data_IF_846804798871
#
_entry.id   IF_846804798871
#
_cell.length_a   1.000
_cell.length_b   1.000
_cell.length_c   1.000
_cell.angle_alpha   90.00
_cell.angle_beta   90.00
_cell.angle_gamma   90.00
#
_symmetry.space_group_name_H-M   'P 1'
#
loop_
_entity.id
_entity.type
_entity.pdbx_description
1 polymer ?
#
# COMPACT_ATOMS: atom_id res chain seq x y z
N UNK A 1 25.90 -12.08 -9.82
CA UNK A 1 25.63 -10.89 -10.38
C UNK A 1 24.34 -10.22 -9.21
N UNK A 2 24.33 -9.44 -8.71
CA UNK A 2 22.71 -8.93 -7.47
C UNK A 2 22.25 -8.19 -8.85
N UNK A 3 21.12 -8.95 -8.41
CA UNK A 3 19.99 -8.14 -9.65
C UNK A 3 19.38 -6.29 -9.05
N UNK A 4 19.80 -5.50 -9.63
CA UNK A 4 19.49 -4.28 -9.27
C UNK A 4 17.95 -4.27 -8.83
N UNK A 5 17.13 -4.70 -8.99
CA UNK A 5 15.92 -5.57 -7.85
C UNK A 5 15.23 -6.61 -8.23
N UNK A 6 15.10 -6.90 -7.13
CA UNK A 6 14.86 -8.32 -6.72
C UNK A 6 13.44 -8.33 -5.21
N UNK A 7 12.55 -8.62 -5.70
CA UNK A 7 11.51 -8.54 -4.51
C UNK A 7 10.72 -9.90 -4.80
N UNK A 8 10.37 -11.15 -4.25
CA UNK A 8 9.85 -12.22 -4.30
C UNK A 8 8.61 -12.56 -3.04
N UNK A 9 8.86 -11.82 -2.12
CA UNK A 9 8.11 -12.18 -0.99
C UNK A 9 8.00 -10.64 0.16
N UNK A 10 7.36 -11.00 1.19
CA UNK A 10 7.28 -9.56 2.35
C UNK A 10 8.12 -9.54 3.04
N UNK A 11 8.87 -10.50 3.32
CA UNK A 11 9.80 -11.00 4.79
C UNK A 11 11.40 -11.91 4.51
N UNK A 12 11.83 -11.64 3.25
CA UNK A 12 13.06 -11.90 2.91
C UNK A 12 14.07 -10.96 3.03
N UNK A 13 15.28 -10.94 3.59
CA UNK A 13 16.13 -9.71 3.98
C UNK A 13 16.16 -8.49 3.43
N UNK A 14 15.41 -7.65 3.86
CA UNK A 14 15.51 -5.94 3.20
C UNK A 14 17.23 -5.67 2.89
N UNK A 15 16.72 -4.92 2.09
CA UNK A 15 18.69 -4.65 1.28
C UNK A 15 18.25 -3.46 1.15
N UNK A 16 17.39 -2.97 -0.25
CA UNK A 16 16.81 -1.73 -0.74
C UNK A 16 15.54 -1.85 -0.54
N UNK A 17 15.07 -0.09 0.02
CA UNK A 17 13.58 0.30 -0.46
C UNK A 17 13.45 1.73 -0.79
N UNK A 18 12.14 1.75 -1.46
CA UNK A 18 12.17 3.70 -1.21
C UNK A 18 10.67 3.60 -0.14
N UNK A 19 11.10 5.18 0.77
CA UNK A 19 10.53 5.45 1.75
C UNK A 19 9.74 7.00 1.49
N UNK A 20 8.34 6.90 1.17
CA UNK A 20 7.42 8.26 0.49
C UNK A 20 7.89 9.78 1.30
N UNK A 21 7.38 10.89 1.00
CA UNK A 21 6.90 11.48 2.06
C UNK A 21 5.61 12.67 1.93
N UNK A 22 5.18 12.78 3.27
CA UNK A 22 4.31 13.80 2.86
C UNK A 22 4.53 15.42 2.68
N UNK A 23 5.84 15.45 2.05
CA UNK A 23 6.11 16.80 1.43
C UNK A 23 4.92 17.18 0.67
N UNK A 24 4.17 18.24 -0.36
CA UNK A 24 3.52 18.66 -1.13
C UNK A 24 1.86 17.80 -0.48
N UNK A 25 1.41 16.78 0.13
CA UNK A 25 0.57 16.28 0.42
C UNK A 25 -0.34 16.90 0.76
N UNK A 26 -1.58 16.94 0.10
CA UNK A 26 -2.66 17.99 -0.40
C UNK A 26 -4.08 16.75 -0.13
N UNK A 27 -5.00 17.51 0.33
CA UNK A 27 -6.72 16.74 0.55
C UNK A 27 -7.04 17.40 -0.95
N UNK A 28 -7.70 16.65 -2.03
CA UNK A 28 -7.87 16.86 -3.33
C UNK A 28 -9.23 17.74 -3.17
N UNK A 29 -9.65 18.77 -4.10
CA UNK A 29 -10.94 19.10 -4.61
C UNK A 29 -11.99 18.01 -4.62
N UNK A 30 -13.25 18.42 -4.17
CA UNK A 30 -14.38 17.07 -4.81
C UNK A 30 -14.46 16.74 -5.95
N UNK A 31 -14.35 15.37 -5.84
CA UNK A 31 -14.01 14.56 -7.29
C UNK A 31 -14.44 12.48 -6.85
N UNK A 32 -15.01 12.57 -8.01
CA UNK A 32 -15.95 11.40 -7.75
C UNK A 32 -15.17 9.98 -7.05
N UNK A 33 -13.95 10.11 -8.23
CA UNK A 33 -13.13 8.87 -7.44
C UNK A 33 -12.12 9.24 -5.61
N UNK A 34 -12.22 10.51 -5.75
CA UNK A 34 -11.47 10.37 -4.26
C UNK A 34 -12.83 10.47 -3.17
N UNK A 35 -14.02 10.54 -3.55
CA UNK A 35 -15.31 10.56 -2.65
C UNK A 35 -15.46 8.67 -2.40
N UNK A 36 -15.21 7.92 -4.04
CA UNK A 36 -15.18 6.53 -3.58
C UNK A 36 -14.37 5.74 -3.41
N UNK A 37 -13.21 6.36 -3.71
CA UNK A 37 -12.11 5.28 -2.76
C UNK A 37 -11.63 5.74 -1.30
N UNK A 38 -11.98 7.17 -0.78
CA UNK A 38 -11.70 7.07 0.69
C UNK A 38 -12.97 7.20 1.52
N UNK A 39 -13.65 7.73 1.09
CA UNK A 39 -14.90 8.31 1.39
C UNK A 39 -16.25 7.96 1.55
N UNK A 40 -16.50 6.86 0.97
CA UNK A 40 -18.05 6.25 0.22
C UNK A 40 -18.97 6.28 1.18
N UNK A 41 -18.33 6.14 2.39
CA UNK A 41 -19.22 5.77 3.54
C UNK A 41 -19.78 7.21 3.92
N UNK A 42 -19.14 8.57 3.74
CA UNK A 42 -19.85 9.88 3.83
C UNK A 42 -20.43 10.31 2.61
N UNK A 43 -21.92 10.57 3.18
CA UNK A 43 -22.87 11.19 2.06
C UNK A 43 -22.59 12.82 1.17
N UNK A 44 -22.81 12.70 0.01
CA UNK A 44 -22.12 13.69 -0.43
C UNK A 44 -22.40 15.11 -0.21
N UNK A 45 -23.24 15.16 0.76
CA UNK A 45 -23.48 16.42 1.75
C UNK A 45 -22.09 16.69 2.70
N UNK A 46 -21.75 15.62 3.44
CA UNK A 46 -20.25 15.16 3.91
C UNK A 46 -19.49 15.14 3.05
N UNK A 47 -19.43 14.67 1.99
CA UNK A 47 -18.42 14.69 1.62
C UNK A 47 -17.49 15.99 1.17
N UNK A 48 -18.67 16.78 0.57
CA UNK A 48 -18.45 18.22 0.46
C UNK A 48 -17.95 19.15 1.27
N UNK A 49 -18.59 19.10 2.70
CA UNK A 49 -18.18 19.98 3.63
C UNK A 49 -16.85 19.62 4.29
N UNK A 50 -16.08 18.64 4.02
CA UNK A 50 -14.57 18.00 4.24
C UNK A 50 -13.97 19.21 4.36
N UNK A 51 -12.42 19.90 4.65
CA UNK A 51 -11.46 20.49 4.47
C UNK A 51 -11.11 19.89 3.14
N UNK A 52 -10.33 21.05 2.33
CA UNK A 52 -9.69 20.90 0.89
C UNK A 52 -8.30 21.35 1.20
N UNK A 53 -7.25 21.25 0.32
CA UNK A 53 -6.31 21.87 0.15
C UNK A 53 -5.21 21.17 1.08
N UNK A 54 -3.70 22.15 1.21
CA UNK A 54 -3.51 21.63 2.43
C UNK A 54 -3.28 20.72 3.58
N UNK A 55 -2.47 19.86 4.45
CA UNK A 55 -3.04 19.63 5.82
C UNK A 55 -1.75 20.44 6.38
N UNK A 56 -2.70 20.91 7.84
CA UNK A 56 -1.60 21.94 8.71
C UNK A 56 0.05 21.35 8.84
N UNK A 57 0.78 22.96 8.49
CA UNK A 57 2.55 22.65 8.42
C UNK A 57 2.55 21.67 9.49
N UNK A 58 2.31 21.47 10.78
CA UNK A 58 2.44 20.41 11.86
C UNK A 58 2.16 19.19 11.59
N UNK A 59 1.44 18.99 10.52
CA UNK A 59 1.05 17.38 9.93
C UNK A 59 2.18 16.74 9.16
N UNK A 60 2.53 17.95 8.64
CA UNK A 60 3.71 17.47 7.47
C UNK A 60 5.41 17.35 8.54
N UNK A 61 5.26 18.50 9.03
CA UNK A 61 6.75 18.74 10.20
C UNK A 61 6.95 17.44 11.30
N UNK A 62 5.27 16.88 11.42
CA UNK A 62 5.52 15.00 12.20
C UNK A 62 5.44 13.72 11.44
N UNK A 63 5.12 14.23 10.01
CA UNK A 63 5.18 13.38 9.40
C UNK A 63 6.54 13.01 9.09
N UNK A 64 7.09 14.17 8.34
CA UNK A 64 8.45 13.73 8.23
C UNK A 64 9.33 13.27 8.83
N UNK A 65 9.10 13.84 10.13
CA UNK A 65 10.46 13.55 11.71
C UNK A 65 9.70 11.94 11.61
N UNK A 66 8.86 11.21 11.77
CA UNK A 66 8.09 9.72 11.45
C UNK A 66 8.66 9.25 10.83
N UNK A 67 8.59 9.35 9.46
CA UNK A 67 9.41 8.74 8.27
C UNK A 67 10.60 8.52 8.27
N UNK A 68 11.84 10.02 8.66
CA UNK A 68 13.20 10.02 9.41
C UNK A 68 13.17 9.14 10.37
N UNK A 69 12.59 8.88 11.55
CA UNK A 69 12.74 7.90 12.22
C UNK A 69 12.73 6.56 11.49
N UNK A 70 11.99 6.09 11.05
CA UNK A 70 11.79 4.92 9.86
C UNK A 70 12.77 4.74 8.93
N UNK A 71 13.95 5.43 8.63
CA UNK A 71 14.35 5.67 7.81
C UNK A 71 15.72 5.18 8.72
N UNK A 72 16.30 5.62 9.72
CA UNK A 72 17.24 5.77 10.31
C UNK A 72 17.10 4.30 11.38
N UNK A 73 16.05 3.79 11.18
CA UNK A 73 16.09 2.00 11.77
C UNK A 73 16.38 1.15 10.81
N UNK A 74 16.07 1.50 9.91
CA UNK A 74 16.41 0.68 8.35
C UNK A 74 17.54 1.13 7.93
N UNK A 75 18.08 2.29 8.18
CA UNK A 75 19.81 2.51 7.96
C UNK A 75 20.52 1.63 9.02
N UNK A 76 20.11 1.61 10.13
CA UNK A 76 20.85 0.62 11.01
C UNK A 76 20.98 -0.63 10.80
N UNK A 77 19.90 -1.03 10.07
CA UNK A 77 19.61 -2.36 9.50
C UNK A 77 20.28 -3.12 8.20
N UNK A 78 21.25 -1.85 7.84
CA UNK A 78 22.40 -2.26 6.09
C UNK A 78 21.17 -2.19 5.20
N UNK A 79 19.81 -1.59 5.29
CA UNK A 79 19.05 -1.14 4.07
C UNK A 79 19.49 0.12 3.60
N UNK A 80 19.48 0.08 2.00
CA UNK A 80 20.06 1.41 1.32
C UNK A 80 18.52 1.69 1.25
N UNK A 81 18.08 3.32 1.44
CA UNK A 81 16.61 4.09 1.03
C UNK A 81 17.09 5.09 0.24
N UNK A 82 16.18 4.90 -0.74
CA UNK A 82 15.56 5.68 -1.46
C UNK A 82 14.68 6.65 -1.10
N UNK A 83 14.29 7.82 -1.75
CA UNK A 83 13.45 9.31 -1.31
C UNK A 83 13.01 9.34 -2.77
N UNK A 84 11.76 9.39 -2.93
CA UNK A 84 10.85 10.63 -4.59
C UNK A 84 11.33 11.69 -4.51
N UNK A 85 11.47 11.96 -5.63
CA UNK A 85 11.84 13.51 -6.41
C UNK A 85 10.86 14.23 -6.53
N UNK A 86 10.56 15.43 -5.35
CA UNK A 86 9.51 15.78 -5.31
C UNK A 86 9.67 17.20 -6.39
N UNK A 87 10.43 17.08 -6.74
CA UNK A 87 10.65 18.37 -8.23
C UNK A 87 10.40 18.16 -9.36
N UNK A 88 10.17 17.12 -9.85
CA UNK A 88 9.61 16.36 -10.72
C UNK A 88 7.96 16.91 -10.75
N UNK A 89 6.80 17.17 -9.75
CA UNK A 89 5.82 17.39 -9.91
C UNK A 89 5.46 18.61 -8.92
N UNK A 90 4.66 19.93 -9.61
CA UNK A 90 4.01 20.65 -8.87
C UNK A 90 2.59 20.30 -7.68
N UNK A 91 2.71 20.02 -6.87
CA UNK A 91 1.63 19.49 -5.81
C UNK A 91 0.34 20.43 -5.85
N UNK A 92 0.79 22.08 -6.12
CA UNK A 92 -0.71 22.90 -6.36
C UNK A 92 -1.00 23.27 -7.68
N UNK A 93 -0.90 22.01 -8.55
CA UNK A 93 -1.42 22.31 -9.68
C UNK A 93 -2.10 21.36 -9.99
N UNK A 94 -3.05 21.04 -10.97
CA UNK A 94 -3.83 20.04 -10.85
C UNK A 94 -3.84 19.10 -12.06
N UNK A 95 -4.55 17.88 -12.30
CA UNK A 95 -4.36 16.62 -12.75
C UNK A 95 -5.46 16.87 -14.13
N UNK A 96 -5.17 16.38 -14.71
CA UNK A 96 -6.44 16.22 -15.81
C UNK A 96 -6.06 15.14 -17.10
N UNK A 97 -7.31 14.88 -17.46
CA UNK A 97 -7.20 13.77 -18.87
C UNK A 97 -7.90 14.39 -19.88
N UNK A 98 -8.36 15.61 -19.52
CA UNK A 98 -9.27 16.50 -20.47
C UNK A 98 -11.36 15.74 -20.39
N UNK A 99 -11.17 14.79 -19.90
CA UNK A 99 -13.17 14.85 -19.28
C UNK A 99 -13.05 15.13 -17.55
N UNK A 100 -12.03 14.67 -16.82
CA UNK A 100 -11.92 14.79 -15.41
C UNK A 100 -11.12 16.31 -15.40
N UNK A 101 -11.04 16.82 -14.26
CA UNK A 101 -9.99 17.23 -13.58
C UNK A 101 -9.88 17.30 -12.13
N UNK A 102 -8.88 17.19 -11.08
CA UNK A 102 -9.03 17.38 -9.96
C UNK A 102 -7.02 17.69 -9.70
N UNK A 103 -7.09 17.80 -7.73
CA UNK A 103 -5.83 18.58 -7.90
C UNK A 103 -4.86 17.37 -7.39
N UNK A 104 -3.46 17.06 -7.67
CA UNK A 104 -2.83 16.19 -7.06
C UNK A 104 -2.67 15.88 -5.60
N UNK A 105 -2.40 14.47 -5.02
CA UNK A 105 -2.72 14.19 -4.04
C UNK A 105 -1.27 13.99 -3.21
N UNK A 106 -0.58 13.34 -2.90
CA UNK A 106 0.32 12.72 -2.35
C UNK A 106 1.56 12.00 -2.84
N UNK A 107 2.96 11.95 -2.30
CA UNK A 107 3.76 10.64 -2.33
C UNK A 107 4.09 10.12 -0.98
N UNK A 108 3.14 9.71 0.09
CA UNK A 108 3.42 9.07 1.18
C UNK A 108 3.64 8.09 1.54
N UNK A 109 2.65 6.90 0.15
CA UNK A 109 2.54 5.87 0.19
C UNK A 109 2.77 5.10 -1.16
N UNK A 110 4.42 5.21 -1.27
CA UNK A 110 4.57 4.54 -2.56
C UNK A 110 4.57 2.94 -2.98
N UNK A 111 3.95 2.05 -1.98
CA UNK A 111 3.51 0.81 -2.29
C UNK A 111 2.45 1.00 -2.68
N UNK A 112 1.31 1.92 -2.97
CA UNK A 112 0.16 1.87 -3.41
C UNK A 112 0.35 2.22 -4.77
N UNK A 113 1.04 2.85 -5.34
CA UNK A 113 1.68 3.11 -6.38
C UNK A 113 2.53 2.17 -7.35
N UNK A 114 3.35 1.78 -6.80
CA UNK A 114 4.15 0.69 -7.37
C UNK A 114 5.16 -0.44 -6.67
N UNK A 115 5.13 -1.31 -7.23
CA UNK A 115 5.78 -2.86 -7.00
C UNK A 115 6.81 -3.22 -7.18
N UNK A 116 7.46 -4.62 -6.84
CA UNK A 116 8.54 -4.83 -7.16
C UNK A 116 8.23 -6.34 -7.30
N UNK A 117 7.92 -7.38 -8.53
CA UNK A 117 7.74 -8.58 -8.49
C UNK A 117 9.09 -9.28 -8.89
N UNK A 118 9.68 -10.06 -8.20
CA UNK A 118 10.82 -10.82 -9.02
C UNK A 118 11.93 -9.55 -9.51
N UNK A 119 12.54 -9.65 -10.50
CA UNK A 119 12.93 -8.44 -11.28
C UNK A 119 12.50 -7.31 -12.17
N UNK A 120 11.18 -7.39 -11.52
CA UNK A 120 10.08 -6.79 -12.35
C UNK A 120 9.94 -5.23 -11.72
N UNK A 121 10.16 -4.20 -12.34
CA UNK A 121 9.24 -2.88 -11.82
C UNK A 121 7.83 -2.57 -12.19
N UNK A 122 6.67 -2.83 -11.68
CA UNK A 122 5.18 -2.32 -11.90
C UNK A 122 4.67 -1.30 -11.43
N UNK A 123 4.39 -0.07 -12.45
CA UNK A 123 3.47 0.79 -12.14
C UNK A 123 2.23 0.73 -12.16
N UNK A 124 1.80 0.68 -11.25
CA UNK A 124 0.39 0.44 -11.12
C UNK A 124 -1.17 1.54 -11.82
N UNK A 125 -2.20 0.54 -12.10
CA UNK A 125 -3.08 2.31 -12.67
C UNK A 125 -4.25 2.80 -11.44
N UNK A 126 -3.93 3.67 -10.77
CA UNK A 126 -4.43 3.64 -9.61
C UNK A 126 -6.02 4.29 -10.15
N UNK A 127 -6.99 3.70 -9.09
CA UNK A 127 -8.00 4.22 -8.80
C UNK A 127 -8.33 5.77 -8.45
N UNK A 128 -7.90 6.27 -8.00
CA UNK A 128 -7.82 7.82 -7.52
C UNK A 128 -6.73 8.55 -8.45
N UNK A 129 -7.81 9.28 -8.89
CA UNK A 129 -7.23 10.56 -10.06
C UNK A 129 -6.16 11.26 -9.88
N UNK A 130 -6.45 12.17 -8.62
CA UNK A 130 -5.58 12.79 -7.87
C UNK A 130 -3.92 11.90 -8.09
N UNK A 131 -3.83 10.61 -7.87
CA UNK A 131 -2.31 9.94 -7.99
C UNK A 131 -2.07 9.42 -9.25
N UNK A 132 -2.52 10.06 -10.19
CA UNK A 132 -2.40 9.72 -11.92
C UNK A 132 -0.93 9.84 -12.21
N UNK A 133 -0.52 10.84 -11.64
CA UNK A 133 1.08 11.47 -11.90
C UNK A 133 2.38 10.89 -10.64
N UNK A 134 1.88 10.57 -10.00
CA UNK A 134 2.37 10.02 -9.00
C UNK A 134 3.64 8.97 -9.15
N UNK A 135 3.59 8.31 -9.78
CA UNK A 135 4.34 7.32 -10.37
C UNK A 135 5.68 8.13 -10.71
N UNK A 136 5.51 9.01 -11.47
CA UNK A 136 6.61 10.03 -11.80
C UNK A 136 8.03 10.40 -10.91
N UNK A 137 7.62 10.67 -9.72
CA UNK A 137 8.14 10.55 -8.69
C UNK A 137 9.13 10.00 -8.17
N UNK A 138 9.34 8.64 -9.00
CA UNK A 138 10.07 7.27 -9.03
C UNK A 138 11.01 7.22 -9.47
N UNK A 139 10.45 7.97 -10.86
CA UNK A 139 11.02 8.17 -12.33
C UNK A 139 12.69 7.87 -12.36
N UNK A 140 13.41 8.27 -11.63
CA UNK A 140 15.06 9.00 -11.70
C UNK A 140 15.44 7.72 -11.19
N UNK A 141 14.78 6.73 -9.76
CA UNK A 141 14.98 5.96 -9.16
C UNK A 141 14.94 4.15 -10.36
N UNK A 142 14.06 4.13 -11.23
CA UNK A 142 13.42 3.10 -11.98
C UNK A 142 14.21 3.27 -13.10
N UNK A 143 14.67 4.35 -13.85
CA UNK A 143 15.55 4.42 -14.65
C UNK A 143 17.24 3.81 -14.46
N UNK A 144 17.39 4.48 -13.28
CA UNK A 144 18.62 3.75 -13.08
C UNK A 144 18.67 2.20 -12.62
N UNK A 145 17.72 1.43 -12.52
CA UNK A 145 17.34 0.62 -12.24
C UNK A 145 17.08 -0.63 -13.25
N UNK A 146 16.91 0.30 -14.03
CA UNK A 146 16.06 0.06 -15.53
C UNK A 146 17.57 -0.19 -16.23
N UNK A 147 18.57 0.55 -16.41
CA UNK A 147 19.85 0.90 -16.93
C UNK A 147 20.82 -0.41 -16.05
N UNK A 148 20.40 -0.68 -15.15
CA UNK A 148 21.18 -1.38 -14.82
C UNK A 148 20.68 -3.01 -14.61
N UNK A 149 19.83 -3.17 -15.69
CA UNK A 149 19.26 -4.32 -16.03
C UNK A 149 17.74 -4.76 -15.76
N UNK A 150 17.30 -4.64 -14.47
CA UNK A 150 16.03 -4.94 -14.39
C UNK A 150 14.96 -4.18 -15.25
N UNK A 151 13.78 -5.30 -15.65
CA UNK A 151 12.40 -5.01 -16.18
C UNK A 151 11.43 -3.73 -15.57
N UNK A 152 11.16 -3.03 -16.26
CA UNK A 152 10.39 -1.78 -15.76
C UNK A 152 8.75 -1.79 -16.63
N UNK A 153 7.76 -1.88 -16.02
CA UNK A 153 6.45 -2.14 -16.66
C UNK A 153 5.22 -1.03 -16.13
N UNK A 154 5.19 0.48 -17.04
CA UNK A 154 3.69 0.88 -16.70
C UNK A 154 2.82 0.18 -16.80
N UNK A 155 1.55 0.33 -15.99
CA UNK A 155 0.39 -0.18 -16.83
C UNK A 155 -0.47 0.66 -17.55
N UNK A 156 -1.08 0.07 -18.22
CA UNK A 156 -1.80 1.03 -19.34
C UNK A 156 -2.56 2.19 -18.76
N UNK A 157 -2.47 3.24 -19.07
CA UNK A 157 -3.16 4.42 -18.16
C UNK A 157 -4.52 4.82 -18.38
N UNK A 158 -5.57 4.33 -17.54
CA UNK A 158 -7.23 4.46 -17.83
C UNK A 158 -7.83 6.00 -17.66
N UNK A 159 -8.68 5.61 -18.39
CA UNK A 159 -9.44 7.08 -18.49
C UNK A 159 -10.14 7.47 -16.83
N UNK A 160 -10.37 6.07 -16.48
CA UNK A 160 -10.74 6.66 -14.83
C UNK A 160 -12.31 7.44 -15.02
N UNK A 161 -13.11 7.06 -16.40
CA UNK A 161 -14.26 7.70 -16.08
C UNK A 161 -15.00 7.72 -15.34
N UNK A 162 -16.59 8.30 -14.73
CA UNK A 162 -17.06 8.55 -13.83
C UNK A 162 -17.96 7.23 -13.30
N UNK A 163 -18.18 6.34 -14.93
CA UNK A 163 -19.06 4.89 -14.96
C UNK A 163 -18.37 3.97 -14.31
N UNK A 164 -16.95 4.21 -13.87
CA UNK A 164 -15.86 3.21 -12.76
C UNK A 164 -16.34 3.55 -12.08
N UNK A 165 -17.10 4.03 -11.24
CA UNK A 165 -17.06 3.83 -10.02
C UNK A 165 -18.33 3.76 -9.63
N UNK A 166 -18.73 3.27 -8.21
CA UNK A 166 -19.71 2.47 -7.76
C UNK A 166 -19.90 2.69 -6.43
N UNK A 167 -20.79 4.08 -6.17
CA UNK A 167 -20.95 3.90 -4.55
C UNK A 167 -22.60 3.56 -4.37
N UNK A 168 -22.82 2.88 -3.31
CA UNK A 168 -24.58 2.65 -2.95
C UNK A 168 -24.63 2.25 -1.73
N UNK A 169 -25.69 3.27 -1.35
CA UNK A 169 -25.64 3.26 0.11
C UNK A 169 -26.42 2.38 0.52
N UNK A 170 -25.22 1.81 2.01
CA UNK A 170 -25.93 0.71 2.76
C UNK A 170 -24.45 -0.14 2.22
N UNK A 171 -23.83 -0.41 1.26
CA UNK A 171 -22.76 -1.14 0.57
C UNK A 171 -21.80 -1.09 0.28
N UNK A 172 -20.72 -1.69 0.62
CA UNK A 172 -19.22 -1.51 0.21
C UNK A 172 -18.64 -0.74 -1.16
N UNK A 173 -18.12 0.17 -1.24
CA UNK A 173 -17.94 1.01 -2.65
C UNK A 173 -17.17 -0.22 -3.38
N UNK A 174 -17.13 0.04 -4.60
CA UNK A 174 -16.71 -0.83 -5.88
C UNK A 174 -16.09 -0.36 -7.22
N UNK A 175 -15.36 -0.30 -7.80
CA UNK A 175 -15.42 -0.06 -8.77
C UNK A 175 -15.69 -1.54 -10.41
N UNK A 176 -15.94 -1.21 -10.95
CA UNK A 176 -16.47 -1.75 -12.61
C UNK A 176 -15.58 -2.50 -13.24
N UNK A 177 -15.62 -3.50 -14.08
CA UNK A 177 -14.57 -3.88 -15.13
C UNK A 177 -15.11 -3.26 -16.32
N UNK A 178 -14.98 -1.94 -16.42
CA UNK A 178 -14.88 -1.29 -17.58
C UNK A 178 -13.34 -0.86 -18.05
N UNK A 179 -11.93 -1.10 -16.97
CA UNK A 179 -10.50 -0.85 -17.49
C UNK A 179 -9.79 -1.68 -16.11
N UNK A 180 -8.97 -1.70 -16.87
CA UNK A 180 -7.96 -2.83 -15.67
C UNK A 180 -7.68 -1.33 -14.66
N UNK A 181 -7.88 -1.89 -13.18
CA UNK A 181 -7.61 -0.88 -12.43
C UNK A 181 -6.53 -2.10 -11.58
N UNK A 182 -5.33 -1.48 -10.75
CA UNK A 182 -4.49 -1.91 -9.81
C UNK A 182 -4.05 -0.93 -8.78
N UNK A 183 -4.11 -0.80 -7.64
CA UNK A 183 -3.19 0.00 -7.11
C UNK A 183 -2.41 -1.16 -6.35
N UNK A 184 -0.74 -1.07 -6.86
CA UNK A 184 -0.29 -2.14 -6.37
C UNK A 184 -0.33 -2.84 -4.73
N UNK A 185 -0.77 -1.89 -3.80
CA UNK A 185 -1.14 -2.21 -2.56
C UNK A 185 -2.15 -3.38 -2.20
N UNK A 186 -3.02 -3.94 -3.35
CA UNK A 186 -3.68 -4.73 -3.62
C UNK A 186 -2.82 -6.50 -3.71
N UNK A 187 -1.82 -6.30 -3.82
CA UNK A 187 -0.73 -7.02 -3.64
C UNK A 187 -0.07 -7.49 -2.63
N UNK A 188 -0.20 -9.36 -2.45
CA UNK A 188 1.05 -9.78 -1.40
C UNK A 188 1.80 -10.92 -2.25
N UNK A 189 2.59 -10.74 -2.31
CA UNK A 189 4.10 -11.52 -2.93
C UNK A 189 4.63 -13.05 -1.94
N UNK A 190 3.96 -14.02 -2.50
CA UNK A 190 4.36 -15.19 -2.06
C UNK A 190 5.12 -16.01 -2.73
N UNK A 191 6.61 -15.71 -3.12
CA UNK A 191 7.07 -16.67 -4.12
C UNK A 191 6.49 -16.37 -5.64
N UNK A 192 6.33 -17.78 -5.90
CA UNK A 192 5.91 -18.00 -7.00
C UNK A 192 4.15 -17.49 -7.52
N UNK A 193 3.65 -17.41 -5.54
CA UNK A 193 1.85 -16.99 -6.02
C UNK A 193 1.76 -15.41 -5.22
N UNK A 194 0.50 -14.67 -6.25
CA UNK A 194 1.33 -13.58 -6.13
C UNK A 194 -0.64 -13.60 -5.52
N UNK A 195 -0.82 -12.94 -4.42
CA UNK A 195 -2.64 -12.66 -3.80
C UNK A 195 -2.48 -11.81 -4.48
N UNK A 196 -3.91 -11.34 -4.52
CA UNK A 196 -4.32 -9.93 -5.34
C UNK A 196 -6.05 -9.93 -4.54
N UNK A 197 -6.32 -8.48 -3.94
CA UNK A 197 -7.29 -8.34 -3.71
C UNK A 197 -8.07 -7.73 -4.39
N UNK A 198 -9.43 -8.32 -4.84
CA UNK A 198 -10.53 -7.62 -5.43
C UNK A 198 -11.26 -6.64 -4.78
N UNK A 199 -11.06 -5.69 -4.90
CA UNK A 199 -11.82 -4.54 -4.27
C UNK A 199 -12.05 -2.89 -4.85
N UNK A 200 -12.09 -1.63 -4.51
CA UNK A 200 -12.42 -0.73 -5.14
C UNK A 200 -11.09 -0.04 -5.24
N UNK A 201 -10.23 -0.65 -5.20
CA UNK A 201 -8.77 -0.13 -6.12
C UNK A 201 -7.70 -1.38 -6.50
N UNK A 202 -8.53 -2.08 -7.17
CA UNK A 202 -8.45 -3.17 -7.89
C UNK A 202 -9.07 -4.52 -8.52
N UNK A 203 -9.37 -4.24 -9.41
CA UNK A 203 -10.41 -5.20 -10.42
C UNK A 203 -10.05 -6.28 -11.14
N UNK A 204 -10.89 -7.53 -11.48
CA UNK A 204 -10.53 -8.66 -12.55
C UNK A 204 -9.32 -8.23 -13.11
N UNK A 205 -10.33 -7.28 -14.48
CA UNK A 205 -8.80 -6.65 -15.35
C UNK A 205 -7.90 -6.48 -14.83
N UNK A 206 -7.38 -5.94 -13.88
CA UNK A 206 -6.41 -5.55 -13.43
C UNK A 206 -5.59 -6.62 -12.98
N UNK A 207 -5.98 -7.56 -12.28
CA UNK A 207 -5.49 -9.21 -11.86
C UNK A 207 -5.16 -9.78 -13.24
N UNK A 208 -5.96 -9.77 -14.57
CA UNK A 208 -5.69 -10.63 -15.38
C UNK A 208 -4.28 -9.50 -16.29
N UNK A 209 -4.19 -8.28 -16.52
CA UNK A 209 -2.97 -7.69 -17.24
C UNK A 209 -1.77 -8.49 -16.11
N UNK A 210 -1.96 -8.13 -14.74
CA UNK A 210 -0.89 -8.36 -13.76
C UNK A 210 -0.27 -9.91 -14.46
N UNK A 211 -1.62 -11.13 -14.45
CA UNK A 211 -0.78 -12.22 -14.93
C UNK A 211 -0.61 -12.50 -16.13
N UNK A 212 -0.56 -11.31 -17.16
CA UNK A 212 -0.19 -12.12 -18.77
C UNK A 212 1.34 -11.14 -18.78
N UNK A 213 1.77 -9.96 -17.70
CA UNK A 213 2.70 -9.19 -17.70
C UNK A 213 3.77 -9.66 -17.14
N UNK A 214 3.53 -10.85 -15.94
CA UNK A 214 3.98 -11.87 -15.12
C UNK A 214 4.43 -13.14 -15.76
N UNK A 215 3.64 -13.22 -17.26
CA UNK A 215 4.25 -14.82 -17.51
C UNK A 215 3.35 -15.90 -16.50
N UNK A 216 3.87 -17.17 -16.77
CA UNK A 216 3.49 -18.23 -16.54
C UNK A 216 4.63 -18.84 -15.48
N UNK A 217 5.44 -17.99 -14.90
CA UNK A 217 6.19 -18.16 -14.07
C UNK A 217 5.62 -18.17 -12.58
N UNK A 218 4.98 -17.29 -12.87
CA UNK A 218 3.97 -16.49 -11.50
C UNK A 218 2.40 -16.91 -11.71
N UNK A 219 1.75 -16.87 -10.22
CA UNK A 219 0.16 -17.34 -10.42
C UNK A 219 -0.49 -16.34 -9.36
N UNK A 220 -1.22 -15.61 -10.33
CA UNK A 220 -1.75 -14.88 -9.78
C UNK A 220 -3.54 -15.19 -8.98
N UNK A 221 -3.25 -15.40 -7.50
CA UNK A 221 -4.87 -15.75 -7.01
C UNK A 221 -5.23 -14.43 -6.30
N UNK A 222 -6.96 -14.41 -7.37
CA UNK A 222 -7.43 -13.44 -6.82
C UNK A 222 -8.27 -14.04 -5.94
N UNK A 223 -8.73 -13.11 -4.45
CA UNK A 223 -9.22 -13.12 -3.34
C UNK A 223 -10.48 -12.00 -3.57
N UNK A 224 -11.56 -12.99 -3.75
CA UNK A 224 -12.94 -12.52 -3.85
C UNK A 224 -13.98 -12.52 -2.41
N UNK A 225 -14.94 -11.75 -2.15
CA UNK A 225 -15.23 -11.78 -1.24
C UNK A 225 -14.54 -11.63 0.27
N UNK A 226 -13.38 -11.00 0.60
CA UNK A 226 -13.09 -10.48 1.59
C UNK A 226 -13.25 -9.03 1.84
N UNK A 227 -12.42 -8.33 2.51
CA UNK A 227 -12.55 -6.54 2.96
C UNK A 227 -12.48 -5.74 1.38
N UNK A 228 -13.33 -5.45 1.20
CA UNK A 228 -13.57 -4.85 -0.42
C UNK A 228 -12.91 -3.35 -0.83
N UNK A 229 -12.86 -2.79 0.67
CA UNK A 229 -13.02 -1.26 0.43
C UNK A 229 -11.34 -0.83 -0.15
N UNK A 230 -10.40 -1.11 0.29
CA UNK A 230 -8.64 -0.81 -0.10
C UNK A 230 -8.05 -1.54 0.01
N UNK A 231 -7.03 -1.77 -0.52
CA UNK A 231 -5.78 -2.19 -0.02
C UNK A 231 -5.82 -3.19 1.23
N UNK A 232 -4.92 -4.64 0.97
CA UNK A 232 -4.53 -5.60 1.39
C UNK A 232 -3.91 -5.42 2.63
N UNK A 233 -2.74 -5.03 3.00
CA UNK A 233 -2.28 -4.74 4.06
C UNK A 233 -2.25 -4.40 5.22
N UNK A 234 -4.03 -3.80 5.91
CA UNK A 234 -4.51 -3.89 7.15
C UNK A 234 -5.55 -5.53 7.07
N UNK A 235 -5.55 -5.92 5.96
CA UNK A 235 -6.05 -7.31 6.23
C UNK A 235 -5.36 -8.73 6.63
N UNK A 236 -4.00 -8.70 5.70
CA UNK A 236 -3.89 -10.00 5.49
C UNK A 236 -2.37 -9.50 5.55
N UNK A 237 -1.45 -9.94 6.66
CA UNK A 237 0.23 -9.31 6.37
C UNK A 237 1.04 -10.57 6.70
N UNK A 238 1.36 -11.32 6.07
CA UNK A 238 2.44 -12.38 6.54
C UNK A 238 3.65 -11.64 6.37
N UNK A 239 4.20 -12.50 7.37
CA UNK A 239 5.50 -12.12 8.72
C UNK A 239 6.90 -12.82 8.29
N UNK A 240 6.47 -13.87 8.42
CA UNK A 240 7.55 -14.90 7.50
C UNK A 240 7.23 -16.80 6.89
N UNK A 241 7.41 -17.38 6.51
CA UNK A 241 6.89 -18.64 6.56
C UNK A 241 6.38 -19.01 7.46
N UNK A 242 5.32 -19.60 7.05
CA UNK A 242 4.47 -20.36 8.40
C UNK A 242 3.75 -19.51 9.16
N UNK A 243 3.87 -17.73 9.17
CA UNK A 243 3.25 -17.21 9.90
C UNK A 243 2.75 -15.76 9.30
N UNK A 244 1.45 -15.67 9.84
CA UNK A 244 0.59 -14.56 9.38
C UNK A 244 -0.55 -14.02 10.05
N UNK A 245 -0.32 -12.72 10.07
CA UNK A 245 -1.08 -11.65 10.86
C UNK A 245 -2.75 -11.45 9.95
N UNK A 246 -3.93 -11.45 10.16
CA UNK A 246 -5.12 -11.47 9.65
C UNK A 246 -5.95 -11.22 10.54
N UNK A 247 -6.67 -10.02 9.63
CA UNK A 247 -7.60 -9.11 10.51
C UNK A 247 -8.61 -9.59 10.45
N UNK A 248 -9.61 -10.32 12.00
CA UNK A 248 -10.05 -10.97 12.91
C UNK A 248 -11.16 -10.52 11.94
N UNK A 249 -11.83 -9.13 12.05
CA UNK A 249 -13.08 -8.46 11.91
C UNK A 249 -13.23 -8.62 9.82
N UNK A 250 -12.17 -8.90 9.16
CA UNK A 250 -12.14 -8.77 7.74
C UNK A 250 -11.95 -9.97 7.16
N UNK A 251 -11.95 -10.68 7.58
CA UNK A 251 -11.31 -12.01 7.41
C UNK A 251 -11.81 -13.21 8.24
N UNK A 252 -13.15 -13.64 7.28
CA UNK A 252 -14.35 -15.06 7.75
C UNK A 252 -13.10 -15.92 7.85
N UNK A 253 -13.36 -16.77 8.62
CA UNK A 253 -12.46 -17.87 9.21
C UNK A 253 -12.51 -19.47 7.75
N UNK A 254 -13.92 -18.94 7.37
CA UNK A 254 -13.85 -20.02 6.33
C UNK A 254 -13.59 -19.37 4.89
N UNK A 255 -13.18 -18.08 4.87
CA UNK A 255 -12.12 -17.32 3.72
C UNK A 255 -10.73 -16.79 4.08
N UNK A 256 -10.23 -17.40 4.56
CA UNK A 256 -8.65 -18.00 4.67
C UNK A 256 -8.42 -18.27 3.74
N UNK A 257 -7.22 -17.24 2.51
CA UNK A 257 -6.67 -18.01 1.61
C UNK A 257 -6.03 -19.42 1.92
N UNK A 258 -6.45 -20.20 1.15
CA UNK A 258 -5.41 -21.87 1.29
C UNK A 258 -4.41 -21.77 1.07
N UNK A 259 -3.78 -21.21 0.54
CA UNK A 259 -2.10 -20.78 1.03
C UNK A 259 -1.67 -20.86 2.28
N UNK A 260 -2.52 -20.58 3.25
CA UNK A 260 -2.42 -20.56 4.89
C UNK A 260 -2.60 -21.39 5.55
N UNK A 261 -3.27 -22.31 4.92
CA UNK A 261 -3.50 -23.88 5.41
C UNK A 261 -2.83 -24.32 6.74
N UNK A 262 -1.88 -24.41 6.70
CA UNK A 262 -0.43 -24.60 7.41
C UNK A 262 0.00 -23.71 8.16
N UNK A 263 -0.70 -22.87 8.38
CA UNK A 263 -0.12 -21.33 8.77
C UNK A 263 -0.58 -21.07 10.52
N UNK A 264 0.75 -20.53 11.18
CA UNK A 264 0.41 -20.38 12.18
C UNK A 264 -0.27 -18.61 11.96
N UNK A 265 -1.48 -18.25 12.82
CA UNK A 265 -1.95 -17.11 12.43
C UNK A 265 -2.19 -16.44 13.78
N UNK A 266 -1.40 -14.97 13.51
CA UNK A 266 -2.12 -14.00 14.43
C UNK A 266 -3.31 -13.32 14.21
N UNK A 267 -4.50 -13.54 15.41
CA UNK A 267 -5.43 -13.14 14.75
C UNK A 267 -5.25 -11.40 15.65
N UNK A 268 -5.58 -10.55 14.58
CA UNK A 268 -5.57 -8.96 14.93
C UNK A 268 -6.96 -8.47 15.00
N UNK A 269 -7.60 -8.75 16.05
CA UNK A 269 -8.59 -8.62 16.86
C UNK A 269 -9.30 -7.22 17.32
N UNK A 270 -10.10 -6.45 17.33
CA UNK A 270 -10.85 -5.16 17.60
C UNK A 270 -9.73 -5.29 19.18
N UNK A 271 -10.03 -5.93 19.98
CA UNK A 271 -9.55 -5.55 21.47
C UNK A 271 -7.30 -5.89 21.47
N UNK A 272 -6.97 -6.15 20.14
CA UNK A 272 -5.65 -5.46 19.88
C UNK A 272 -5.28 -4.06 19.46
N UNK A 273 -6.57 -3.71 18.54
CA UNK A 273 -6.06 -2.63 17.54
C UNK A 273 -6.65 -1.18 18.75
N UNK A 274 -5.31 -0.43 18.91
CA UNK A 274 -5.38 0.82 20.15
C UNK A 274 -5.98 1.80 19.29
N UNK A 275 -6.83 1.90 18.35
CA UNK A 275 -7.29 2.89 18.03
C UNK A 275 -6.55 4.10 17.59
N UNK A 276 -6.13 3.86 16.40
CA UNK A 276 -4.69 5.19 15.80
C UNK A 276 -5.28 6.08 16.09
N UNK A 277 -5.28 7.43 16.62
CA UNK A 277 -5.95 8.69 16.26
C UNK A 277 -5.78 9.34 15.34
N UNK A 278 -7.03 10.32 14.55
CA UNK A 278 -6.77 11.10 13.54
C UNK A 278 -6.69 12.44 13.54
N UNK A 279 -5.83 13.35 13.48
CA UNK A 279 -5.52 14.69 13.14
C UNK A 279 -6.82 15.07 12.90
N UNK A 280 -7.79 14.57 12.11
CA UNK A 280 -8.70 15.35 11.61
C UNK A 280 -10.20 14.48 11.80
N UNK A 281 -11.29 15.44 11.50
CA UNK A 281 -12.72 14.47 12.08
C UNK A 281 -12.98 13.58 10.75
N UNK A 282 -12.27 13.13 9.51
CA UNK A 282 -12.33 12.13 8.37
C UNK A 282 -11.09 11.88 7.81
N UNK A 283 -10.80 10.80 9.05
CA UNK A 283 -9.56 10.03 8.52
C UNK A 283 -9.47 9.20 7.15
N UNK A 284 -9.13 8.85 6.08
CA UNK A 284 -9.26 7.97 5.14
C UNK A 284 -8.88 6.93 5.41
N UNK A 285 -7.69 6.45 6.14
CA UNK A 285 -7.51 5.13 6.79
C UNK A 285 -8.34 4.82 8.44
N UNK A 286 -8.24 3.54 8.49
CA UNK A 286 -9.55 2.74 9.41
C UNK A 286 -8.15 2.97 10.73
N UNK A 287 -8.99 2.42 12.02
CA UNK A 287 -8.68 2.55 12.64
C UNK A 287 -7.48 1.17 12.80
N UNK A 288 -7.79 0.21 11.92
CA UNK A 288 -6.72 -1.46 12.07
C UNK A 288 -5.46 -0.96 11.17
N UNK A 289 -4.86 0.02 10.47
CA UNK A 289 -4.02 0.34 9.88
C UNK A 289 -2.67 0.33 11.03
N UNK A 290 -3.24 0.27 12.64
CA UNK A 290 -1.80 -0.38 13.27
C UNK A 290 -0.99 -1.65 13.09
N UNK A 291 -2.02 -2.90 12.31
CA UNK A 291 -1.09 -3.92 11.85
C UNK A 291 -0.71 -4.12 10.39
N UNK A 292 -0.37 -2.70 9.85
CA UNK A 292 0.33 -2.54 8.46
C UNK A 292 1.97 -2.35 9.06
N UNK A 293 2.35 -2.96 8.82
CA UNK A 293 4.11 -3.80 9.57
C UNK A 293 5.12 -3.31 8.13
N UNK A 294 6.26 -3.80 8.51
CA UNK A 294 7.01 -4.07 7.86
C UNK A 294 8.50 -4.72 8.05
N UNK A 295 8.15 -5.92 7.72
CA UNK A 295 9.38 -7.33 7.57
C UNK A 295 10.65 -6.65 7.46
N UNK A 296 11.57 -6.51 8.09
CA UNK A 296 12.87 -6.47 7.98
C UNK A 296 13.67 -7.68 6.93
N UNK A 297 13.16 -9.00 8.09
CA UNK A 297 13.74 -9.92 8.06
C UNK A 297 12.53 -11.05 8.30
N UNK A 298 12.94 -12.23 8.52
CA UNK A 298 12.09 -13.37 9.04
C UNK A 298 11.80 -13.32 10.08
N UNK A 299 13.02 -12.38 11.38
CA UNK A 299 12.48 -12.59 12.78
C UNK A 299 12.11 -11.24 13.04
N UNK A 300 12.76 -10.27 12.42
CA UNK A 300 12.48 -9.12 12.74
C UNK A 300 11.44 -7.74 11.82
N UNK A 301 10.72 -7.58 12.35
CA UNK A 301 9.69 -6.59 12.06
C UNK A 301 9.16 -4.95 12.50
N UNK A 302 9.49 -4.36 11.61
CA UNK A 302 9.01 -2.73 12.14
C UNK A 302 7.57 -2.33 12.31
N UNK A 303 7.13 -2.24 13.94
CA UNK A 303 5.69 -2.17 13.86
C UNK A 303 5.25 -0.81 14.61
N UNK A 304 4.42 0.10 14.43
CA UNK A 304 3.99 0.93 14.84
C UNK A 304 3.70 0.97 16.40
N UNK A 305 4.74 1.65 17.26
CA UNK A 305 4.76 1.46 18.49
C UNK A 305 3.88 1.36 19.49
N UNK A 306 2.87 2.34 18.98
CA UNK A 306 0.85 2.14 20.32
C UNK A 306 1.09 0.55 19.72
N UNK A 307 1.19 -0.22 18.91
CA UNK A 307 0.91 -1.67 18.58
C UNK A 307 1.27 -2.40 19.60
N UNK A 308 1.48 -2.55 21.23
CA UNK A 308 1.72 -3.22 22.33
C UNK A 308 1.10 -4.85 22.28
N UNK A 309 0.02 -4.75 22.04
CA UNK A 309 -0.93 -6.55 21.98
C UNK A 309 -0.38 -6.75 20.73
N UNK A 310 0.14 -6.69 19.18
CA UNK A 310 0.20 -7.12 18.55
C UNK A 310 2.19 -7.38 18.64
N UNK A 311 2.83 -6.48 19.25
CA UNK A 311 4.00 -6.55 19.38
C UNK A 311 4.10 -7.92 20.22
N UNK A 312 3.77 -7.72 21.58
CA UNK A 312 3.52 -8.97 22.28
C UNK A 312 3.00 -10.16 21.82
N UNK A 313 2.08 -10.11 20.63
CA UNK A 313 1.42 -11.84 19.92
C UNK A 313 2.90 -11.92 18.67
N UNK A 314 3.86 -10.95 18.49
CA UNK A 314 4.39 -11.40 17.47
C UNK A 314 5.98 -12.24 18.50
N UNK A 315 6.07 -11.48 19.36
CA UNK A 315 7.46 -12.11 20.29
C UNK A 315 6.68 -13.46 20.72
N UNK A 316 5.69 -13.75 21.12
CA UNK A 316 5.51 -15.38 21.08
C UNK A 316 5.49 -16.23 20.31
N UNK A 317 5.70 -15.52 19.01
CA UNK A 317 5.89 -16.88 17.55
C UNK A 317 7.38 -15.92 17.19
N UNK A 318 8.25 -15.77 18.30
CA UNK A 318 9.46 -15.31 17.90
C UNK A 318 9.75 -14.51 16.57
N UNK A 319 8.97 -13.23 16.36
CA UNK A 319 9.42 -12.56 15.78
C UNK A 319 9.86 -11.17 17.08
N UNK A 320 11.21 -10.64 16.53
CA UNK A 320 11.43 -8.96 17.12
C UNK A 320 10.29 -8.04 16.55
N UNK A 321 9.80 -7.76 17.45
CA UNK A 321 8.93 -6.33 16.76
C UNK A 321 10.44 -5.13 17.07
N UNK A 322 10.16 -4.28 16.10
CA UNK A 322 10.82 -2.67 16.53
C UNK A 322 9.94 -1.88 16.52
N UNK A 323 9.62 -1.34 17.43
CA UNK A 323 8.83 0.12 17.49
C UNK A 323 9.56 1.15 16.76
N UNK A 324 8.31 1.59 15.55
CA UNK A 324 8.32 2.71 15.17
C UNK A 324 7.32 3.88 15.66
N UNK A 325 7.56 5.10 15.83
CA UNK A 325 6.56 6.37 15.95
C UNK A 325 5.89 6.28 14.60
N UNK A 326 4.85 6.45 14.53
CA UNK A 326 3.80 6.80 12.90
C UNK A 326 2.64 7.70 13.53
N UNK A 327 2.37 9.01 14.22
CA UNK A 327 1.43 9.70 14.24
C UNK A 327 0.33 9.97 13.50
N UNK A 328 0.95 10.13 11.96
CA UNK A 328 -0.14 10.47 10.87
C UNK A 328 -0.47 8.82 10.25
N UNK A 329 -0.50 8.14 10.84
CA UNK A 329 -0.72 7.13 9.89
C UNK A 329 -2.23 6.89 9.63
N UNK A 330 -3.28 7.01 10.34
CA UNK A 330 -4.71 7.86 9.82
C UNK A 330 -4.91 8.79 8.89
N UNK A 331 -4.31 9.94 9.43
CA UNK A 331 -4.32 10.93 8.16
C UNK A 331 -3.91 11.22 7.36
N UNK A 332 -2.76 10.37 6.93
CA UNK A 332 -1.86 10.27 5.58
C UNK A 332 -2.04 9.08 4.99
N UNK A 333 -3.18 8.04 5.36
CA UNK A 333 -3.26 6.95 5.19
C UNK A 333 -2.69 5.81 4.93
N UNK A 334 -1.43 5.58 5.79
CA UNK A 334 -0.43 5.09 5.53
C UNK A 334 0.38 4.45 7.48
N UNK A 335 1.09 3.46 6.73
CA UNK A 335 1.87 3.11 8.15
C UNK A 335 2.90 2.43 7.67
N UNK A 336 3.78 1.55 8.76
CA UNK A 336 5.28 1.47 8.15
C UNK A 336 5.25 0.27 6.46
N UNK A 337 4.51 -0.21 6.18
CA UNK A 337 4.50 -0.98 4.99
C UNK A 337 4.11 0.01 3.57
N UNK A 338 2.89 0.48 4.08
CA UNK A 338 2.16 1.26 2.89
C UNK A 338 3.66 2.42 2.67
N UNK A 339 3.89 3.12 3.50
CA UNK A 339 4.71 4.40 3.30
C UNK A 339 6.22 3.76 2.49
N UNK A 340 6.59 2.47 2.63
CA UNK A 340 7.46 2.17 2.08
C UNK A 340 7.18 0.98 0.25
N UNK A 341 8.59 1.08 -0.43
CA UNK A 341 8.06 0.23 -1.23
C UNK A 341 9.46 -0.79 -1.28
N UNK A 342 9.76 -2.21 -1.25
CA UNK A 342 11.02 -2.93 -1.30
C UNK A 342 11.44 -2.83 -2.65
N UNK A 343 12.45 -2.63 -3.00
CA UNK A 343 13.10 -2.72 -4.27
C UNK A 343 14.39 -4.11 -4.58
N UNK A 344 14.75 -4.23 -3.29
CA UNK A 344 15.68 -5.83 -2.96
C UNK A 344 15.69 -6.19 -1.72
N UNK A 345 15.15 -7.62 -1.93
CA UNK A 345 15.00 -8.61 -0.94
C UNK A 345 15.73 -9.83 -1.08
N UNK A 346 16.99 -10.14 -0.16
CA UNK A 346 17.45 -11.20 -0.65
C UNK A 346 17.11 -12.62 0.26
N UNK A 347 16.56 -13.06 -0.93
CA UNK A 347 15.75 -14.87 -1.07
C UNK A 347 15.94 -14.95 -2.64
N UNK A 348 15.07 -16.38 -2.81
CA UNK A 348 14.75 -16.80 -4.11
C UNK A 348 13.26 -17.44 -4.43
N UNK A 349 13.05 -16.95 -5.66
CA UNK A 349 11.61 -17.54 -5.93
C UNK A 349 11.40 -19.05 -5.29
N UNK A 350 10.49 -19.05 -4.08
CA UNK A 350 10.25 -19.96 -3.73
C UNK A 350 8.50 -20.68 -3.52
N UNK A 351 8.18 -21.47 -3.40
CA UNK A 351 6.51 -22.34 -3.49
C UNK A 351 6.57 -22.08 -1.65
N UNK A 352 5.73 -21.64 -1.04
CA UNK A 352 5.41 -21.28 0.42
C UNK A 352 3.96 -22.42 0.65
#
# INVERSE_FOLDING_TARGET
>A
MTKPVWSCNEWDPLKEIIIGTSIGANIPQNDLSHHATNYANLTPEEYNAMPKGHYPLEVYEQAEEDLEGLVSILEQADVTVHRPDTSVIDFTTSVSNGKWITDQYEAYCPRDSITVIGDTIIEGAMSLRARYHETFLFNKIFQEKMMAGSKWFPMPKPMLNDSLYRIQPGKDPSITEEEPILDPANIIRMGYDILYLISNTGNEKGAKWLQNTLGDSFKVHMMHDLYSWAHVDSTIMPLRPGLVVLNESRVPKNKIPKVFDNWDIIWYSDDMCVGQKAHMDYAPASSWIGMNVLSIDPQTCIVPQEETHLMSAMEKHGITPVPVQMRHMRTLAGGPHCVSCDLVREGKLEQY
#
